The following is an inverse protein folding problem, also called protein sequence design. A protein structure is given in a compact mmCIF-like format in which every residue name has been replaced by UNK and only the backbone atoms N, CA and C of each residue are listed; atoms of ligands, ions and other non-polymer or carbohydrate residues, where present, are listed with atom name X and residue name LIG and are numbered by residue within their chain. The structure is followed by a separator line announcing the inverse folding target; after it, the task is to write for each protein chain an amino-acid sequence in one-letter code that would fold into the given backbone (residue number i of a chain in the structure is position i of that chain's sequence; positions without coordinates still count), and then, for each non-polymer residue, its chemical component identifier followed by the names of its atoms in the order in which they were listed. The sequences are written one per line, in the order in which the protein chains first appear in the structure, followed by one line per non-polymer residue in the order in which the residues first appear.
data_IF_677413422201
#
_entry.id   IF_677413422201
#
_cell.length_a   1.000
_cell.length_b   1.000
_cell.length_c   1.000
_cell.angle_alpha   90.00
_cell.angle_beta   90.00
_cell.angle_gamma   90.00
#
_symmetry.space_group_name_H-M   'P 1'
#
loop_
_entity.id
_entity.type
_entity.pdbx_description
1 polymer ?
#
# COMPACT_ATOMS: atom_id res chain seq x y z
N UNK A 1 -11.11 -8.80 5.10
CA UNK A 1 -11.88 -8.14 6.11
C UNK A 1 -10.69 -7.14 7.01
N UNK A 2 -10.43 -6.07 6.81
CA UNK A 2 -9.85 -4.84 7.27
C UNK A 2 -10.48 -4.43 8.41
N UNK A 3 -10.24 -4.87 9.64
CA UNK A 3 -10.74 -3.86 10.85
C UNK A 3 -9.20 -3.45 11.14
N UNK A 4 -9.90 -1.98 11.01
CA UNK A 4 -8.30 -1.09 11.02
C UNK A 4 -8.43 -0.98 12.90
N UNK A 5 -8.25 -1.98 13.61
CA UNK A 5 -8.45 -1.95 14.98
C UNK A 5 -6.86 -1.33 15.22
N UNK A 6 -6.59 -0.48 15.02
CA UNK A 6 -5.31 0.71 15.54
C UNK A 6 -4.78 1.19 17.10
N UNK A 7 -6.82 1.01 17.68
CA UNK A 7 -6.92 1.77 18.95
C UNK A 7 -7.33 1.38 19.81
N UNK A 8 -8.13 0.14 20.03
CA UNK A 8 -8.75 -0.34 20.62
C UNK A 8 -8.33 -1.84 21.51
N UNK A 9 -7.13 -1.61 21.91
CA UNK A 9 -6.82 -2.83 23.17
C UNK A 9 -8.18 -2.71 24.01
N UNK A 10 -8.49 -4.17 24.34
CA UNK A 10 -9.32 -4.31 25.40
C UNK A 10 -8.48 -4.58 26.53
N UNK A 11 -8.04 -3.59 26.68
CA UNK A 11 -7.89 -3.25 28.16
C UNK A 11 -8.13 -2.90 29.29
N UNK A 12 -8.91 -2.85 30.10
CA UNK A 12 -9.39 -2.36 31.27
C UNK A 12 -10.72 -1.58 30.98
N UNK A 13 -11.76 -2.42 31.00
CA UNK A 13 -13.21 -1.86 31.72
C UNK A 13 -12.75 -2.15 33.22
N UNK A 14 -12.64 -0.83 33.61
CA UNK A 14 -13.17 -0.43 34.82
C UNK A 14 -14.69 -1.18 35.74
N UNK A 15 -14.64 -2.11 36.52
CA UNK A 15 -15.94 -1.98 36.66
C UNK A 15 -16.87 -3.05 36.28
N UNK A 16 -16.45 -3.94 36.80
CA UNK A 16 -17.55 -5.31 36.47
C UNK A 16 -19.12 -5.02 35.43
N UNK A 17 -19.30 -5.97 34.58
CA UNK A 17 -20.33 -6.74 34.42
C UNK A 17 -20.68 -7.19 32.90
N UNK A 18 -19.46 -6.82 31.98
CA UNK A 18 -19.26 -7.88 30.71
C UNK A 18 -17.90 -8.29 30.80
N UNK A 19 -17.74 -10.03 31.41
CA UNK A 19 -16.36 -10.04 30.94
C UNK A 19 -16.69 -11.15 29.61
N UNK A 20 -16.47 -10.64 28.53
CA UNK A 20 -15.97 -11.14 27.40
C UNK A 20 -14.86 -12.21 27.55
N UNK A 21 -15.10 -13.43 27.07
CA UNK A 21 -14.20 -14.41 27.12
C UNK A 21 -13.45 -14.50 25.90
N UNK A 22 -14.82 -14.66 24.52
CA UNK A 22 -14.37 -14.66 23.03
C UNK A 22 -14.45 -13.36 22.28
N UNK A 23 -13.61 -13.44 21.30
CA UNK A 23 -13.27 -12.35 20.41
C UNK A 23 -14.67 -11.91 19.88
N UNK A 24 -15.81 -13.37 19.22
CA UNK A 24 -17.03 -13.20 18.84
C UNK A 24 -17.99 -12.36 19.55
N UNK A 25 -17.83 -12.66 21.17
CA UNK A 25 -18.70 -11.85 22.02
C UNK A 25 -18.36 -10.43 22.35
N UNK A 26 -17.15 -10.11 22.21
CA UNK A 26 -16.67 -8.65 21.75
C UNK A 26 -17.52 -8.05 20.66
N UNK A 27 -17.47 -8.59 19.40
CA UNK A 27 -18.06 -8.24 18.35
C UNK A 27 -19.38 -7.51 18.48
N UNK A 28 -20.23 -8.76 19.01
CA UNK A 28 -21.69 -8.68 19.67
C UNK A 28 -21.86 -7.43 20.55
N UNK A 29 -20.60 -7.28 21.90
CA UNK A 29 -21.15 -6.18 22.17
C UNK A 29 -20.60 -5.11 21.78
N UNK A 30 -19.52 -4.93 20.63
CA UNK A 30 -19.50 -3.42 19.67
C UNK A 30 -20.68 -3.11 19.43
N UNK A 31 -21.48 -4.26 18.83
CA UNK A 31 -22.89 -4.20 17.79
C UNK A 31 -24.42 -3.21 18.94
N UNK A 32 -24.25 -4.13 20.09
CA UNK A 32 -24.91 -3.09 21.32
C UNK A 32 -24.61 -1.77 21.79
N UNK A 33 -23.19 -1.77 21.37
CA UNK A 33 -22.88 -0.40 21.81
C UNK A 33 -23.18 0.93 20.40
N UNK A 34 -23.67 0.27 19.25
CA UNK A 34 -23.47 0.95 18.14
C UNK A 34 -22.61 1.16 17.24
N UNK A 35 -21.71 0.37 17.71
CA UNK A 35 -20.21 0.39 17.37
C UNK A 35 -20.31 -0.25 15.47
N UNK A 36 -19.89 0.22 14.57
CA UNK A 36 -20.01 -0.86 13.61
C UNK A 36 -19.41 -1.67 13.42
N UNK A 37 -19.75 -3.05 13.15
CA UNK A 37 -18.86 -4.07 12.92
C UNK A 37 -19.29 -4.78 11.91
N UNK A 38 -18.36 -5.48 11.12
CA UNK A 38 -18.45 -5.88 9.54
C UNK A 38 -19.63 -7.22 9.88
N UNK A 39 -20.02 -7.21 8.76
CA UNK A 39 -21.50 -8.12 8.77
C UNK A 39 -20.39 -9.14 8.21
N UNK A 40 -19.54 -9.26 7.69
CA UNK A 40 -19.00 -10.54 7.09
C UNK A 40 -18.21 -11.42 8.25
N UNK A 41 -18.08 -10.79 9.14
CA UNK A 41 -17.36 -11.26 10.46
C UNK A 41 -17.75 -12.64 10.84
N UNK A 42 -16.90 -13.89 10.78
CA UNK A 42 -17.67 -15.72 10.63
C UNK A 42 -16.66 -16.30 11.63
N UNK A 43 -17.21 -16.87 12.59
CA UNK A 43 -16.44 -17.93 13.09
C UNK A 43 -16.40 -19.05 12.82
N UNK A 44 -14.86 -19.73 12.59
CA UNK A 44 -14.98 -20.86 11.80
C UNK A 44 -14.43 -21.89 13.18
N UNK A 45 -14.34 -23.29 12.89
CA UNK A 45 -14.10 -24.20 13.43
C UNK A 45 -12.35 -25.39 13.10
N UNK A 46 -12.53 -24.95 11.38
CA UNK A 46 -11.57 -25.77 10.84
C UNK A 46 -10.59 -24.88 9.85
N UNK A 47 -9.83 -25.37 10.00
CA UNK A 47 -8.78 -25.10 8.59
C UNK A 47 -9.07 -24.77 7.80
N UNK A 48 -10.14 -25.83 7.11
CA UNK A 48 -10.68 -25.70 5.71
C UNK A 48 -11.81 -24.75 5.39
N UNK A 49 -11.89 -24.60 6.10
CA UNK A 49 -13.38 -23.15 6.57
C UNK A 49 -12.54 -21.80 6.03
N UNK A 50 -11.74 -21.93 7.05
CA UNK A 50 -10.51 -20.59 6.94
C UNK A 50 -10.32 -20.45 5.11
N UNK A 51 -9.74 -21.40 4.61
CA UNK A 51 -9.44 -21.76 2.89
C UNK A 51 -10.35 -21.68 2.25
N UNK A 52 -11.68 -21.62 2.53
CA UNK A 52 -12.73 -21.72 1.72
C UNK A 52 -13.75 -20.31 1.96
N UNK A 53 -12.77 -19.48 3.17
CA UNK A 53 -13.80 -18.39 3.24
C UNK A 53 -12.80 -17.29 2.39
N UNK A 54 -11.51 -17.95 2.44
CA UNK A 54 -10.22 -16.90 1.23
C UNK A 54 -10.76 -17.16 -0.38
N UNK A 55 -10.97 -18.89 -0.52
CA UNK A 55 -11.19 -18.69 -1.69
C UNK A 55 -12.66 -18.01 -2.01
N UNK A 56 -13.24 -18.05 -1.51
CA UNK A 56 -14.62 -17.28 -1.76
C UNK A 56 -14.56 -15.18 -1.55
N UNK A 57 -14.18 -14.76 -1.02
CA UNK A 57 -13.83 -13.57 -0.63
C UNK A 57 -12.81 -13.30 -1.88
N UNK A 58 -11.68 -13.91 -1.71
CA UNK A 58 -10.89 -13.86 -3.33
C UNK A 58 -11.56 -13.55 -4.91
N UNK A 59 -12.63 -14.43 -4.45
CA UNK A 59 -13.47 -14.31 -6.34
C UNK A 59 -14.66 -13.33 -6.19
N UNK A 60 -15.01 -12.70 -5.01
CA UNK A 60 -16.11 -12.12 -4.57
C UNK A 60 -15.68 -10.34 -4.26
N UNK A 61 -14.28 -10.30 -4.18
CA UNK A 61 -13.66 -8.90 -3.40
C UNK A 61 -14.83 -7.69 -3.84
N UNK A 62 -15.37 -7.61 -5.61
CA UNK A 62 -16.53 -6.74 -6.18
C UNK A 62 -17.52 -6.62 -5.58
N UNK A 63 -18.55 -7.74 -4.79
CA UNK A 63 -19.54 -7.55 -4.27
C UNK A 63 -18.87 -6.90 -2.31
N UNK A 64 -18.23 -6.84 -2.25
CA UNK A 64 -18.49 -6.11 -0.84
C UNK A 64 -18.25 -4.15 -0.92
N UNK A 65 -19.30 -4.09 -0.07
CA UNK A 65 -19.12 -2.60 0.47
C UNK A 65 -18.05 -2.01 0.59
N UNK A 66 -16.94 -2.50 0.97
CA UNK A 66 -15.45 -1.87 0.81
C UNK A 66 -14.73 -2.50 0.61
N UNK A 67 -13.59 -1.90 0.03
CA UNK A 67 -12.50 -2.27 -0.78
C UNK A 67 -11.47 -3.65 0.13
N UNK A 68 -11.66 -4.64 -0.98
CA UNK A 68 -10.94 -5.45 0.62
C UNK A 68 -9.69 -6.03 0.35
N UNK A 69 -8.64 -5.78 0.63
CA UNK A 69 -7.42 -6.13 0.50
C UNK A 69 -6.94 -7.68 1.09
N UNK A 70 -7.57 -8.04 2.29
CA UNK A 70 -7.36 -9.78 2.38
C UNK A 70 -8.32 -9.89 3.86
N UNK A 71 -7.83 -10.86 4.60
CA UNK A 71 -9.23 -11.40 5.58
C UNK A 71 -7.84 -11.71 6.64
N UNK A 72 -8.43 -11.42 8.15
CA UNK A 72 -7.52 -11.68 9.41
C UNK A 72 -8.70 -12.60 9.84
N UNK A 73 -7.71 -13.88 10.19
CA UNK A 73 -7.76 -15.15 11.12
C UNK A 73 -7.46 -14.58 12.24
N UNK A 74 -8.22 -14.89 13.38
CA UNK A 74 -7.81 -14.70 14.92
C UNK A 74 -8.11 -15.19 15.52
N UNK A 75 -7.51 -15.79 16.78
CA UNK A 75 -7.82 -17.18 17.84
C UNK A 75 -9.23 -16.22 18.64
N UNK A 76 -10.52 -17.43 18.55
CA UNK A 76 -11.27 -16.42 18.87
C UNK A 76 -11.41 -16.34 21.01
N UNK A 77 -10.48 -17.32 21.40
CA UNK A 77 -10.39 -17.43 22.85
C UNK A 77 -9.47 -16.53 23.64
N UNK A 78 -9.75 -15.67 23.99
CA UNK A 78 -9.25 -14.23 24.61
C UNK A 78 -8.00 -15.01 25.74
N UNK A 79 -8.49 -15.88 26.37
CA UNK A 79 -7.26 -16.32 27.15
C UNK A 79 -6.10 -16.96 26.45
N UNK A 80 -6.56 -17.72 25.53
CA UNK A 80 -5.37 -18.15 24.66
C UNK A 80 -4.79 -17.03 23.55
N UNK A 81 -5.41 -16.10 23.33
CA UNK A 81 -4.65 -14.83 22.75
C UNK A 81 -3.76 -14.85 23.95
N UNK A 82 -4.39 -14.08 24.80
CA UNK A 82 -3.51 -13.77 26.15
C UNK A 82 -1.57 -14.37 26.30
N UNK A 83 -1.90 -16.40 26.12
CA UNK A 83 -1.31 -17.15 26.36
C UNK A 83 -0.33 -17.15 25.13
N UNK A 84 -0.59 -16.55 23.99
CA UNK A 84 0.24 -16.61 22.90
C UNK A 84 0.93 -15.54 22.78
N UNK A 85 0.38 -14.26 23.58
CA UNK A 85 1.27 -13.30 23.50
C UNK A 85 1.20 -12.42 21.77
N UNK A 86 2.35 -11.20 22.12
CA UNK A 86 2.39 -10.72 20.94
C UNK A 86 4.48 -10.38 20.93
N UNK A 87 4.36 -10.48 19.58
CA UNK A 87 5.68 -9.53 19.46
C UNK A 87 6.13 -8.33 19.40
N UNK A 88 7.16 -7.38 19.45
CA UNK A 88 7.60 -5.97 19.27
C UNK A 88 6.28 -5.76 18.33
N UNK A 89 6.29 -5.77 16.70
CA UNK A 89 5.34 -5.64 15.76
C UNK A 89 3.76 -6.24 14.84
N UNK A 90 3.56 -7.28 15.88
CA UNK A 90 2.31 -8.03 15.74
C UNK A 90 1.99 -9.21 16.94
N UNK A 91 0.59 -9.10 17.03
CA UNK A 91 0.04 -10.20 17.55
C UNK A 91 0.76 -11.77 16.93
N UNK A 92 0.66 -13.09 18.30
CA UNK A 92 0.78 -14.41 17.77
C UNK A 92 -0.49 -14.96 17.47
N UNK A 93 -1.65 -14.09 18.30
CA UNK A 93 -2.47 -15.09 17.94
C UNK A 93 -3.96 -14.44 16.53
N UNK A 94 -3.11 -13.45 15.91
CA UNK A 94 -4.01 -13.24 14.89
C UNK A 94 -2.76 -13.53 13.58
N UNK A 95 -3.33 -13.53 12.28
CA UNK A 95 -2.37 -13.57 11.06
C UNK A 95 -3.39 -13.20 9.40
N UNK A 96 -2.74 -12.47 9.24
CA UNK A 96 -3.90 -11.55 7.70
C UNK A 96 -3.21 -12.08 6.81
N UNK A 97 -4.22 -12.69 5.75
CA UNK A 97 -4.17 -13.03 4.37
C UNK A 97 -4.19 -12.16 3.58
N UNK A 98 -3.07 -11.86 2.65
CA UNK A 98 -3.14 -10.68 1.69
C UNK A 98 -3.28 -10.82 0.27
N UNK A 99 -4.81 -10.80 -0.52
CA UNK A 99 -4.78 -11.27 -1.85
C UNK A 99 -3.94 -10.45 -2.63
N UNK A 100 -3.13 -10.86 -3.64
CA UNK A 100 -2.64 -10.16 -4.81
C UNK A 100 -3.02 -8.66 -5.30
N UNK A 101 -2.46 -8.00 -5.34
CA UNK A 101 -2.40 -6.70 -5.75
C UNK A 101 -3.09 -6.52 -7.20
N UNK A 102 -4.24 -5.73 -7.39
CA UNK A 102 -4.94 -5.87 -8.87
C UNK A 102 -3.34 -5.25 -9.75
N UNK A 103 -3.13 -6.04 -10.97
CA UNK A 103 -2.30 -5.08 -11.61
C UNK A 103 -2.85 -4.72 -13.30
N UNK A 104 -2.35 -3.60 -13.51
CA UNK A 104 -2.97 -2.69 -14.49
C UNK A 104 -1.88 -2.66 -15.87
N UNK A 105 -1.77 -2.77 -16.92
CA UNK A 105 -0.94 -2.23 -18.01
C UNK A 105 -1.18 -0.79 -18.57
N UNK A 106 -0.44 0.09 -18.56
CA UNK A 106 -1.29 1.51 -19.17
C UNK A 106 0.15 2.26 -19.75
N UNK A 107 0.51 3.33 -20.47
CA UNK A 107 1.31 3.63 -20.91
C UNK A 107 1.96 4.99 -19.72
N UNK A 108 3.45 5.40 -20.33
CA UNK A 108 4.55 5.71 -19.60
C UNK A 108 4.42 7.02 -20.35
N UNK A 109 3.92 7.92 -20.15
CA UNK A 109 3.64 8.98 -20.97
C UNK A 109 5.18 10.12 -20.75
N UNK A 110 5.06 10.32 -19.66
CA UNK A 110 6.71 11.11 -19.26
C UNK A 110 6.94 10.62 -17.53
N UNK A 111 8.19 11.02 -17.95
CA UNK A 111 8.74 10.97 -16.06
C UNK A 111 9.56 12.62 -15.49
N UNK A 112 8.73 13.19 -14.97
CA UNK A 112 9.22 14.40 -14.07
C UNK A 112 9.74 13.99 -12.71
N UNK A 113 10.12 15.22 -12.57
CA UNK A 113 10.89 15.90 -11.42
C UNK A 113 10.05 16.59 -10.23
N UNK A 114 9.79 16.27 -9.36
CA UNK A 114 9.07 17.19 -7.62
C UNK A 114 10.11 17.14 -6.89
N UNK A 115 9.90 18.00 -6.10
CA UNK A 115 11.00 18.72 -4.97
C UNK A 115 10.25 18.71 -3.55
N UNK A 116 10.47 17.70 -2.56
CA UNK A 116 9.89 17.59 -1.49
C UNK A 116 9.60 18.88 -0.39
N UNK A 117 9.16 18.64 0.52
CA UNK A 117 9.54 20.01 1.40
C UNK A 117 10.99 19.98 2.29
N UNK A 118 11.50 18.54 2.40
CA UNK A 118 12.62 18.11 2.49
C UNK A 118 13.52 18.58 1.99
N UNK A 119 13.69 19.35 0.47
CA UNK A 119 14.78 19.56 -0.81
C UNK A 119 14.97 17.91 -1.44
N UNK A 120 14.10 16.76 -0.60
CA UNK A 120 14.45 15.59 -1.51
C UNK A 120 13.83 15.76 -3.10
N UNK A 121 14.58 15.74 -3.93
CA UNK A 121 14.18 15.60 -5.54
C UNK A 121 13.67 14.60 -5.84
N UNK A 122 12.56 14.15 -6.21
CA UNK A 122 11.87 12.47 -6.50
C UNK A 122 12.01 12.36 -7.60
N UNK A 123 12.19 11.70 -8.81
CA UNK A 123 11.06 11.33 -10.18
C UNK A 123 9.74 10.71 -9.81
N UNK A 124 8.29 11.37 -10.79
CA UNK A 124 7.52 10.54 -10.92
C UNK A 124 7.27 10.57 -11.76
N UNK A 125 6.81 9.30 -12.51
CA UNK A 125 6.08 8.90 -13.77
C UNK A 125 4.42 9.46 -14.10
N UNK A 126 4.48 9.68 -15.43
CA UNK A 126 3.16 10.17 -15.70
C UNK A 126 2.83 9.43 -16.44
N UNK A 127 1.80 8.75 -15.86
CA UNK A 127 0.98 7.83 -16.72
C UNK A 127 -0.46 8.04 -17.51
N UNK A 128 -0.35 7.54 -18.39
CA UNK A 128 -1.85 7.58 -18.99
C UNK A 128 -3.10 7.18 -18.51
N UNK A 129 -4.22 8.04 -17.65
CA UNK A 129 -5.20 7.62 -16.42
C UNK A 129 -5.51 6.31 -16.62
N UNK A 130 -5.29 5.12 -15.57
CA UNK A 130 -6.11 4.15 -15.51
C UNK A 130 -6.88 3.59 -14.48
N UNK A 131 -7.84 3.23 -14.64
CA UNK A 131 -8.77 2.55 -13.10
C UNK A 131 -7.72 1.70 -12.55
N UNK A 132 -7.79 1.30 -11.19
CA UNK A 132 -6.79 0.20 -10.57
C UNK A 132 -7.89 0.54 -8.80
N UNK A 133 -7.62 -1.02 -8.24
CA UNK A 133 -8.05 -1.09 -7.11
C UNK A 133 -8.84 0.44 -6.38
N UNK A 134 -9.92 0.51 -7.32
CA UNK A 134 -10.98 1.91 -6.94
C UNK A 134 -10.69 3.20 -7.06
N UNK A 135 -9.38 3.34 -7.54
CA UNK A 135 -9.33 5.01 -8.08
C UNK A 135 -8.46 4.98 -9.29
N UNK A 136 -8.82 5.97 -9.84
CA UNK A 136 -8.16 6.40 -10.99
C UNK A 136 -6.33 7.09 -10.94
N UNK A 137 -5.39 6.23 -11.69
CA UNK A 137 -3.89 6.21 -11.12
C UNK A 137 -3.44 6.90 -12.62
N UNK A 138 -3.12 8.40 -12.28
CA UNK A 138 -2.17 8.93 -13.44
C UNK A 138 -0.65 9.32 -13.02
N UNK A 139 -0.58 9.46 -11.60
CA UNK A 139 0.62 9.83 -11.19
C UNK A 139 1.62 8.94 -10.18
N UNK A 140 2.62 8.29 -10.26
CA UNK A 140 3.38 7.28 -9.41
C UNK A 140 4.59 7.54 -8.99
N UNK A 141 4.79 7.83 -8.02
CA UNK A 141 6.61 8.21 -7.86
C UNK A 141 7.31 6.79 -8.28
N UNK A 142 8.71 7.38 -8.38
CA UNK A 142 9.65 6.30 -8.75
C UNK A 142 10.73 6.28 -7.33
N UNK A 143 10.72 7.10 -6.70
CA UNK A 143 11.56 7.04 -5.88
C UNK A 143 12.74 8.03 -5.82
N UNK A 144 13.50 7.40 -6.41
CA UNK A 144 15.20 8.30 -6.57
C UNK A 144 15.31 7.44 -8.04
N UNK A 145 16.29 8.27 -8.71
CA UNK A 145 17.22 8.09 -10.09
C UNK A 145 17.48 6.38 -10.36
N UNK A 146 17.94 5.77 -9.07
CA UNK A 146 18.55 4.60 -9.18
C UNK A 146 17.28 3.20 -9.36
N UNK A 147 15.91 3.36 -9.02
CA UNK A 147 14.63 2.77 -9.35
C UNK A 147 14.42 2.87 -10.20
N UNK A 148 14.30 4.25 -11.16
CA UNK A 148 14.09 4.33 -12.34
C UNK A 148 14.99 3.28 -13.37
N UNK A 149 16.30 3.11 -12.99
CA UNK A 149 17.32 2.44 -13.77
C UNK A 149 17.52 1.21 -13.23
N UNK A 150 16.85 1.22 -11.95
CA UNK A 150 16.90 -0.96 -11.41
C UNK A 150 15.22 -1.14 -12.43
N UNK A 151 14.55 -0.56 -12.63
CA UNK A 151 13.11 -1.10 -13.02
C UNK A 151 13.12 -0.82 -14.25
N UNK A 152 14.33 -0.50 -15.53
CA UNK A 152 14.55 -0.45 -16.60
C UNK A 152 13.40 0.38 -17.36
N UNK A 153 12.30 1.36 -17.27
CA UNK A 153 11.53 1.82 -17.77
C UNK A 153 11.76 3.09 -18.86
N UNK A 154 11.70 2.82 -20.16
CA UNK A 154 11.47 3.77 -20.84
C UNK A 154 10.39 4.58 -20.56
N UNK A 155 10.78 6.15 -21.27
CA UNK A 155 9.62 6.92 -21.35
C UNK A 155 9.14 6.75 -22.79
N UNK A 156 7.66 6.21 -22.80
CA UNK A 156 6.61 5.90 -23.99
C UNK A 156 6.66 4.13 -23.73
N UNK A 157 7.19 3.60 -23.03
CA UNK A 157 6.65 2.09 -22.43
C UNK A 157 5.42 2.46 -22.30
N UNK A 158 5.09 0.47 -22.19
CA UNK A 158 3.83 0.22 -21.60
C UNK A 158 3.94 -0.44 -20.43
N UNK A 159 3.57 0.39 -19.00
CA UNK A 159 3.93 -0.31 -17.94
C UNK A 159 2.75 -1.39 -16.97
N UNK A 160 3.06 -1.96 -16.07
CA UNK A 160 2.34 -2.37 -15.20
C UNK A 160 2.49 -1.56 -14.28
N UNK A 161 1.09 -1.08 -13.45
CA UNK A 161 0.94 -0.75 -11.93
C UNK A 161 -0.35 -1.18 -11.27
N UNK A 162 -0.02 -0.79 -10.17
CA UNK A 162 -0.48 -1.57 -8.82
C UNK A 162 -0.79 -0.74 -7.95
N UNK A 163 -1.71 -0.82 -7.03
CA UNK A 163 -1.59 -0.50 -5.61
C UNK A 163 -1.16 -1.29 -4.64
N UNK A 164 -0.08 -0.71 -4.19
CA UNK A 164 0.41 -1.76 -2.65
C UNK A 164 -0.47 -1.07 -1.41
N UNK A 165 -1.13 -2.07 -0.87
CA UNK A 165 -1.93 -2.38 0.27
C UNK A 165 -3.53 -1.44 -0.25
N UNK A 166 -3.77 -1.64 -1.82
CA UNK A 166 -4.99 -1.09 -2.27
C UNK A 166 -4.66 0.53 -1.98
N UNK A 167 -3.61 1.09 -1.51
CA UNK A 167 -3.64 2.59 -1.15
C UNK A 167 -2.51 3.64 -2.02
N UNK A 168 -1.32 2.96 -2.46
CA UNK A 168 -0.34 3.46 -2.81
C UNK A 168 0.22 2.93 -4.54
N UNK A 169 0.20 3.82 -5.24
CA UNK A 169 0.02 3.65 -6.63
C UNK A 169 1.61 3.53 -6.58
N UNK A 170 2.02 2.01 -7.02
CA UNK A 170 3.65 1.45 -7.67
C UNK A 170 3.60 1.36 -8.95
N UNK A 171 4.80 1.67 -9.54
CA UNK A 171 5.17 1.17 -11.02
C UNK A 171 5.80 -0.05 -10.39
N UNK A 172 5.45 -1.38 -11.15
CA UNK A 172 5.78 -2.49 -11.14
C UNK A 172 7.44 -2.19 -12.31
N UNK A 173 7.15 -2.52 -13.41
CA UNK A 173 7.94 -2.06 -14.12
C UNK A 173 7.54 -2.45 -15.83
N UNK A 174 8.10 -2.58 -16.93
CA UNK A 174 7.58 -2.44 -18.27
C UNK A 174 7.46 -3.68 -18.72
N UNK A 175 6.68 -3.74 -19.56
CA UNK A 175 5.84 -4.97 -20.21
C UNK A 175 6.89 -5.17 -21.86
N UNK A 176 8.28 -6.04 -21.48
CA UNK A 176 9.03 -6.14 -22.49
C UNK A 176 8.64 -6.58 -24.01
N UNK A 177 7.55 -7.05 -24.07
CA UNK A 177 6.62 -7.61 -24.94
C UNK A 177 6.48 -6.86 -26.15
N UNK A 178 5.62 -5.45 -25.66
CA UNK A 178 5.05 -4.42 -26.05
C UNK A 178 6.29 -3.41 -26.75
N UNK A 179 7.59 -3.74 -26.22
CA UNK A 179 8.76 -2.84 -26.53
C UNK A 179 9.10 -3.24 -27.94
N UNK A 180 8.89 -4.39 -28.62
CA UNK A 180 9.12 -4.74 -30.23
C UNK A 180 8.79 -4.12 -31.47
N UNK A 181 9.54 -3.41 -31.77
CA UNK A 181 9.49 -2.48 -33.00
C UNK A 181 9.07 -1.49 -32.63
N UNK A 182 8.87 -0.37 -31.38
CA UNK A 182 8.92 0.42 -31.13
C UNK A 182 10.32 1.51 -30.34
N UNK A 183 11.64 0.57 -29.97
CA UNK A 183 12.62 0.74 -29.63
C UNK A 183 13.07 2.27 -30.21
N UNK A 184 12.95 2.66 -31.13
CA UNK A 184 13.11 4.34 -31.52
C UNK A 184 12.09 5.56 -31.04
N UNK A 185 11.21 5.15 -30.61
CA UNK A 185 9.85 6.22 -30.13
C UNK A 185 10.57 6.09 -28.59
N UNK A 186 11.35 5.11 -27.88
CA UNK A 186 11.17 4.83 -26.33
C UNK A 186 12.62 5.98 -26.00
N UNK A 187 11.90 7.06 -24.72
CA UNK A 187 13.23 7.82 -24.20
C UNK A 187 13.82 7.19 -23.00
N UNK A 188 14.87 7.69 -22.57
CA UNK A 188 15.61 7.73 -21.85
C UNK A 188 15.63 8.83 -20.56
N UNK A 189 15.03 8.42 -19.71
CA UNK A 189 14.69 9.44 -18.84
C UNK A 189 16.35 9.77 -18.25
N UNK A 190 16.53 10.88 -17.84
CA UNK A 190 17.84 11.55 -17.41
C UNK A 190 17.47 12.61 -16.62
N UNK A 191 17.92 12.51 -15.04
CA UNK A 191 17.80 13.06 -13.97
C UNK A 191 17.98 14.65 -14.11
N UNK A 192 17.88 15.61 -13.75
CA UNK A 192 18.19 17.31 -14.19
C UNK A 192 19.16 17.41 -13.13
N UNK A 193 20.49 18.13 -13.59
CA UNK A 193 21.44 18.44 -12.30
C UNK A 193 21.20 19.91 -11.71
N UNK A 194 20.07 20.36 -11.87
CA UNK A 194 19.46 21.90 -11.40
C UNK A 194 18.22 21.76 -11.11
N UNK A 195 17.91 22.34 -9.42
CA UNK A 195 16.34 21.68 -9.34
C UNK A 195 15.47 23.16 -10.34
N UNK A 196 14.71 22.34 -10.48
CA UNK A 196 13.37 22.96 -10.99
C UNK A 196 12.76 23.94 -10.59
N UNK A 197 12.76 24.15 -9.21
CA UNK A 197 11.84 25.09 -8.69
C UNK A 197 12.99 26.26 -8.12
N UNK A 198 13.95 26.14 -8.10
CA UNK A 198 15.23 27.37 -7.38
C UNK A 198 16.62 27.53 -8.91
N UNK A 199 16.92 26.30 -9.46
CA UNK A 199 18.14 26.52 -10.19
C UNK A 199 19.09 26.23 -9.38
N UNK A 200 19.22 25.81 -8.01
CA UNK A 200 20.24 25.44 -7.56
C UNK A 200 20.68 23.76 -8.29
N UNK A 201 22.19 23.75 -7.41
CA UNK A 201 22.66 22.72 -8.68
C UNK A 201 22.69 21.23 -7.28
N UNK A 202 21.90 20.14 -8.04
CA UNK A 202 21.33 18.79 -7.11
C UNK A 202 22.68 18.44 -6.54
N UNK A 203 22.42 17.92 -5.33
CA UNK A 203 23.80 16.80 -4.77
C UNK A 203 22.91 15.84 -3.98
N UNK A 204 23.64 14.62 -3.87
CA UNK A 204 23.15 13.59 -2.89
C UNK A 204 23.62 14.34 -1.36
N UNK A 205 22.93 14.07 -0.49
CA UNK A 205 22.67 14.65 0.76
C UNK A 205 24.14 14.10 1.96
N UNK A 206 24.53 12.69 1.32
CA UNK A 206 25.79 12.58 1.41
C UNK A 206 26.78 11.73 0.14
N UNK A 207 27.79 11.50 -0.05
CA UNK A 207 28.44 10.52 -0.58
C UNK A 207 28.37 8.87 -0.81
N UNK A 208 27.37 8.50 -1.76
CA UNK A 208 27.15 7.42 -1.64
C UNK A 208 25.18 6.98 -1.52
N UNK A 209 24.69 8.39 -1.03
CA UNK A 209 23.06 8.58 -1.25
C UNK A 209 22.48 8.40 -2.46
N UNK A 210 21.70 7.50 -2.81
CA UNK A 210 20.57 7.47 -3.87
C UNK A 210 19.64 8.47 -3.80
N UNK A 211 19.59 9.66 -2.90
CA UNK A 211 18.27 9.91 -2.93
C UNK A 211 19.18 11.79 -3.37
N UNK A 212 18.77 12.32 -4.78
CA UNK A 212 19.25 13.59 -4.89
C UNK A 212 18.10 14.32 -4.65
N UNK A 213 19.42 15.97 -3.78
CA UNK A 213 18.47 16.73 -2.79
C UNK A 213 18.54 18.19 -3.39
N UNK A 214 17.59 19.17 -3.47
CA UNK A 214 18.26 20.90 -4.11
C UNK A 214 19.19 21.12 -1.73
N UNK A 215 19.99 21.87 -2.59
CA UNK A 215 20.80 22.39 -0.89
C UNK A 215 20.33 23.93 -0.36
N UNK A 216 19.24 24.13 -1.12
CA UNK A 216 18.72 25.47 -1.34
C UNK A 216 17.44 25.57 0.21
N UNK A 217 17.85 25.68 1.58
CA UNK A 217 16.96 25.62 2.08
C UNK A 217 15.36 25.95 2.14
N UNK A 218 15.80 27.29 1.26
CA UNK A 218 14.48 28.17 1.08
C UNK A 218 13.57 27.24 0.29
N UNK A 219 13.55 26.58 -0.61
CA UNK A 219 12.65 25.66 -1.48
C UNK A 219 12.38 24.73 -0.80
N UNK A 220 12.63 24.54 1.04
CA UNK A 220 12.14 23.25 1.46
C UNK A 220 11.15 23.57 2.08
N UNK A 221 10.79 25.17 2.28
CA UNK A 221 9.48 25.74 2.96
C UNK A 221 8.58 25.64 1.85
N UNK A 222 8.66 25.85 1.00
CA UNK A 222 7.62 26.32 -0.46
C UNK A 222 7.06 25.64 -0.97
N UNK A 223 6.72 24.08 -0.83
CA UNK A 223 6.28 22.92 -1.11
C UNK A 223 5.97 22.09 -0.39
#
# INVERSE_FOLDING_TARGET
MCIRDRRWGAGHAGNGHDVVNDQSEAYELYKKWGVPVSPHNREVTSFKEILDMIDYYGEHRGDIEHALDGIVVKVDDLGLQRSLGATSRAPRWAIAYKYPPEEVNTELLDITVQVGRTGRVTPVAVLKPVYVAGSTVSRTTLHNPFEVERKGVLIGDTVVVRKAGDVIPELVGPVLERRKGREGQLRRFVMPTRCPSCGAELAPAKEGDKDIRCPNVAVSYTH
#
